data_IF_703707304972
#
_entry.id   IF_703707304972
#
_cell.length_a   1.000
_cell.length_b   1.000
_cell.length_c   1.000
_cell.angle_alpha   90.00
_cell.angle_beta   90.00
_cell.angle_gamma   90.00
#
_symmetry.space_group_name_H-M   'P 1'
#
loop_
_entity.id
_entity.type
_entity.pdbx_description
1 polymer ?
#
# COMPACT_ATOMS: atom_id res chain seq x y z
N UNK A 1 8.27 -13.37 11.77
CA UNK A 1 7.21 -12.57 11.11
C UNK A 1 7.39 -11.51 10.30
N UNK A 2 7.20 -11.04 9.19
CA UNK A 2 7.46 -10.29 8.42
C UNK A 2 6.68 -9.13 8.65
N UNK A 3 6.55 -8.08 9.27
CA UNK A 3 5.48 -6.81 9.72
C UNK A 3 5.23 -6.46 8.51
N UNK A 4 4.61 -6.46 7.39
CA UNK A 4 4.06 -5.79 6.37
C UNK A 4 3.66 -3.93 6.59
N UNK A 5 3.90 -3.61 6.22
CA UNK A 5 3.81 -2.02 6.50
C UNK A 5 2.64 -1.49 5.83
N UNK A 6 1.77 -0.60 6.80
CA UNK A 6 0.35 -0.31 6.82
C UNK A 6 0.84 0.53 5.66
N UNK A 7 -0.51 0.70 4.99
CA UNK A 7 -0.84 1.38 3.85
C UNK A 7 -1.76 2.80 4.37
N UNK A 8 -2.23 3.82 3.76
CA UNK A 8 -3.00 4.52 3.88
C UNK A 8 -3.42 5.21 2.34
N UNK A 9 -4.62 4.79 2.44
CA UNK A 9 -5.62 5.45 1.27
C UNK A 9 -5.51 6.52 0.76
N UNK A 10 -5.40 7.22 -0.02
CA UNK A 10 -5.63 8.70 -0.55
C UNK A 10 -7.10 8.73 -1.87
N UNK A 11 -7.29 9.96 -1.60
CA UNK A 11 -8.24 10.06 -2.70
C UNK A 11 -7.69 10.68 -3.84
N UNK A 12 -6.43 11.01 -3.83
CA UNK A 12 -5.93 11.35 -5.18
C UNK A 12 -4.39 11.51 -5.25
N UNK A 13 -3.50 11.95 -6.48
CA UNK A 13 -2.17 12.37 -6.43
C UNK A 13 -1.89 13.58 -5.13
N UNK A 14 -3.34 14.63 -5.04
CA UNK A 14 -2.60 15.70 -4.01
C UNK A 14 -2.68 15.00 -2.83
N UNK A 15 -3.11 14.10 -2.21
CA UNK A 15 -3.19 13.27 -1.19
C UNK A 15 -1.94 12.78 -0.61
N UNK A 16 -1.50 12.17 -2.06
CA UNK A 16 -0.17 11.58 -1.76
C UNK A 16 1.18 12.31 -1.48
N UNK A 17 0.86 13.61 -2.74
CA UNK A 17 2.11 14.94 -2.50
C UNK A 17 2.09 15.34 -1.41
N UNK A 18 0.84 15.82 -0.01
CA UNK A 18 0.43 15.87 0.91
C UNK A 18 1.47 15.08 1.80
N UNK A 19 1.09 14.05 1.99
CA UNK A 19 1.36 13.30 3.14
C UNK A 19 3.03 12.71 2.72
N UNK A 20 3.54 12.55 1.83
CA UNK A 20 4.69 12.28 0.95
C UNK A 20 5.62 12.87 0.18
N UNK A 21 6.85 12.46 0.36
CA UNK A 21 7.63 13.55 -0.62
C UNK A 21 7.39 13.46 -2.14
N UNK A 22 6.13 12.95 -2.23
CA UNK A 22 5.85 12.34 -3.62
C UNK A 22 6.36 11.71 -4.60
N UNK A 23 6.24 11.41 -5.91
CA UNK A 23 7.07 10.22 -6.43
C UNK A 23 7.92 10.99 -7.34
N UNK A 24 9.18 9.84 -7.56
CA UNK A 24 10.40 10.34 -7.67
C UNK A 24 10.33 10.82 -9.18
N UNK A 25 10.88 12.21 -9.59
CA UNK A 25 11.12 12.43 -11.10
C UNK A 25 11.51 11.71 -12.13
N UNK A 26 12.55 10.84 -11.88
CA UNK A 26 13.73 9.80 -13.14
C UNK A 26 13.91 9.07 -11.87
N UNK A 27 14.19 7.62 -12.62
CA UNK A 27 15.22 7.14 -12.12
C UNK A 27 16.66 6.81 -13.16
N UNK A 28 18.00 6.02 -12.47
CA UNK A 28 18.90 5.84 -12.94
C UNK A 28 19.21 5.29 -14.57
N UNK A 29 17.78 4.90 -14.72
CA UNK A 29 17.88 4.41 -16.20
C UNK A 29 17.43 5.35 -17.27
N UNK A 30 17.26 6.35 -16.91
CA UNK A 30 17.06 7.62 -17.72
C UNK A 30 15.25 7.86 -18.40
N UNK A 31 14.55 6.95 -17.48
CA UNK A 31 13.08 7.32 -17.68
C UNK A 31 12.72 8.22 -17.19
N UNK A 32 12.12 9.53 -17.87
CA UNK A 32 12.05 10.97 -17.93
C UNK A 32 10.94 11.62 -17.33
N UNK A 33 10.01 10.43 -16.76
CA UNK A 33 9.13 10.68 -16.11
C UNK A 33 8.09 9.35 -15.33
N UNK A 34 8.48 9.20 -14.11
CA UNK A 34 8.05 8.09 -13.62
C UNK A 34 6.39 8.38 -12.87
N UNK A 35 6.23 9.66 -13.11
CA UNK A 35 5.27 10.20 -12.73
C UNK A 35 4.28 10.25 -13.59
N UNK A 36 4.63 10.00 -14.69
CA UNK A 36 3.25 9.58 -16.27
C UNK A 36 2.89 8.13 -16.04
N UNK A 37 3.83 7.05 -15.98
CA UNK A 37 4.34 6.06 -15.99
C UNK A 37 3.16 5.30 -14.88
N UNK A 38 2.96 6.11 -13.34
CA UNK A 38 2.42 6.10 -12.49
C UNK A 38 0.97 6.27 -12.76
N UNK A 39 0.52 7.33 -13.29
CA UNK A 39 -1.06 7.45 -13.31
C UNK A 39 -1.58 6.27 -14.57
N UNK A 40 -0.74 5.79 -14.93
CA UNK A 40 -1.61 4.54 -15.66
C UNK A 40 -1.76 3.43 -14.69
N UNK A 41 -0.95 3.84 -14.00
CA UNK A 41 -1.28 2.15 -12.74
C UNK A 41 -2.50 2.84 -11.74
N UNK A 42 -2.87 3.39 -11.66
CA UNK A 42 -3.80 4.56 -10.56
C UNK A 42 -5.01 5.30 -10.81
N UNK A 43 -6.07 5.41 -10.33
CA UNK A 43 -6.67 4.37 -9.48
C UNK A 43 -6.52 2.91 -10.08
N UNK A 44 -6.12 2.05 -8.67
CA UNK A 44 -5.84 0.59 -8.97
C UNK A 44 -4.94 -0.29 -8.16
N UNK A 45 -4.70 -1.32 -8.45
CA UNK A 45 -4.08 -2.70 -7.79
C UNK A 45 -2.77 -2.50 -7.00
N UNK A 46 -2.46 -1.06 -7.05
CA UNK A 46 -1.05 -0.83 -6.16
C UNK A 46 -1.22 -0.42 -5.55
N UNK A 47 0.09 -0.69 -4.87
CA UNK A 47 0.68 -0.06 -3.45
C UNK A 47 2.16 0.52 -3.55
N UNK A 48 2.32 1.87 -3.70
CA UNK A 48 3.61 2.46 -3.94
C UNK A 48 4.33 2.85 -2.44
N UNK A 49 5.25 2.33 -1.56
CA UNK A 49 6.01 2.89 -0.49
C UNK A 49 6.93 4.01 -1.10
N UNK A 50 6.32 4.95 -0.60
CA UNK A 50 7.30 6.41 -0.38
C UNK A 50 7.23 6.88 0.45
N UNK A 51 8.62 7.81 0.62
CA UNK A 51 9.24 8.79 1.97
C UNK A 51 7.50 9.38 2.36
N UNK A 52 7.62 9.46 3.55
CA UNK A 52 6.82 10.27 4.37
C UNK A 52 6.81 11.46 4.66
N UNK A 53 5.89 12.61 4.72
CA UNK A 53 6.13 13.74 4.82
C UNK A 53 6.41 14.28 6.20
N UNK A 54 6.45 15.22 7.03
CA UNK A 54 6.24 16.32 7.57
C UNK A 54 4.37 15.81 7.91
N UNK A 55 3.74 16.09 6.83
CA UNK A 55 2.10 16.40 7.24
C UNK A 55 1.33 14.79 7.45
N UNK A 56 2.23 13.90 7.49
CA UNK A 56 1.74 12.81 7.86
C UNK A 56 1.20 12.81 9.07
N UNK A 57 -0.06 12.39 9.37
CA UNK A 57 -0.06 11.96 11.10
C UNK A 57 0.83 11.29 11.29
N UNK A 58 1.17 11.35 13.07
CA UNK A 58 2.25 10.83 13.90
C UNK A 58 1.97 8.94 14.14
N UNK A 59 0.88 8.80 13.92
CA UNK A 59 -0.43 7.61 14.21
C UNK A 59 -0.03 6.60 12.99
N UNK A 60 -0.36 7.26 11.84
CA UNK A 60 -0.04 6.54 10.81
C UNK A 60 1.76 6.07 10.49
N UNK A 61 2.54 6.73 10.74
CA UNK A 61 4.28 5.87 11.21
C UNK A 61 4.01 5.14 12.50
N UNK A 62 3.81 5.39 13.62
CA UNK A 62 3.74 4.77 14.54
C UNK A 62 3.24 3.05 14.42
N UNK A 63 2.42 3.02 12.89
CA UNK A 63 1.77 1.67 12.79
C UNK A 63 2.26 1.15 11.81
N UNK A 64 3.77 1.72 11.35
CA UNK A 64 4.83 1.47 9.93
C UNK A 64 5.94 1.17 10.75
N UNK A 65 6.42 -0.27 10.25
CA UNK A 65 8.10 -0.70 9.86
C UNK A 65 8.80 -0.16 11.53
N UNK A 66 8.60 -1.49 12.14
CA UNK A 66 9.21 -1.82 13.35
C UNK A 66 10.92 -2.80 12.72
N UNK A 67 10.91 -2.62 11.81
CA UNK A 67 11.87 -3.63 10.95
C UNK A 67 13.01 -2.52 10.65
N UNK A 68 14.32 -3.46 11.32
CA UNK A 68 15.77 -2.77 11.35
C UNK A 68 16.01 -1.98 9.27
N UNK A 69 15.57 -2.53 8.78
CA UNK A 69 15.57 -2.54 7.16
C UNK A 69 15.02 -0.93 6.85
N UNK A 70 14.05 -1.00 7.80
CA UNK A 70 13.19 0.52 7.30
C UNK A 70 12.61 1.16 8.24
N UNK A 71 13.11 0.99 9.50
CA UNK A 71 13.41 1.88 10.83
C UNK A 71 13.91 3.04 10.50
N UNK A 72 14.99 2.98 9.63
CA UNK A 72 15.95 4.43 9.33
C UNK A 72 15.26 5.60 8.94
N UNK A 73 14.30 5.19 7.99
CA UNK A 73 13.31 6.26 6.93
C UNK A 73 11.82 5.73 7.38
N UNK A 74 10.95 7.08 7.42
CA UNK A 74 9.70 7.29 7.65
C UNK A 74 9.00 6.86 6.39
N UNK A 75 9.17 5.42 5.96
CA UNK A 75 8.12 5.06 4.63
C UNK A 75 6.57 4.82 5.33
N UNK A 76 5.92 4.49 3.91
CA UNK A 76 4.42 4.48 3.93
C UNK A 76 4.12 4.59 2.92
N UNK A 77 3.34 3.03 2.98
CA UNK A 77 2.75 2.13 1.61
C UNK A 77 1.15 3.48 1.02
N UNK A 78 1.62 3.84 -0.03
CA UNK A 78 -0.02 4.89 -0.24
C UNK A 78 -0.81 3.79 -1.40
N UNK A 79 -1.80 4.13 -1.58
CA UNK A 79 -2.79 3.48 -2.19
C UNK A 79 -4.04 4.05 -2.94
N UNK A 80 -4.07 4.19 -3.89
CA UNK A 80 -5.90 4.73 -4.95
C UNK A 80 -6.62 3.81 -5.22
N UNK A 81 -7.50 3.20 -4.25
CA UNK A 81 -8.07 1.79 -4.76
C UNK A 81 -9.19 2.60 -5.70
N UNK A 82 -9.25 1.93 -7.07
CA UNK A 82 -10.23 1.70 -7.84
C UNK A 82 -11.66 0.98 -7.18
N UNK A 83 -12.27 1.57 -6.22
CA UNK A 83 -13.28 0.87 -5.17
C UNK A 83 -14.87 2.04 -4.97
N UNK A 84 -15.45 2.17 -5.45
CA UNK A 84 -16.89 3.34 -5.38
C UNK A 84 -16.90 3.24 -4.01
N UNK A 85 -16.72 2.61 -3.00
CA UNK A 85 -17.09 2.45 -1.68
C UNK A 85 -15.93 3.26 -0.73
N UNK A 86 -14.64 2.53 -0.88
CA UNK A 86 -13.83 3.32 -0.82
C UNK A 86 -13.68 4.48 -1.02
N UNK A 87 -13.80 5.34 -2.25
CA UNK A 87 -13.83 6.61 -2.89
C UNK A 87 -15.08 7.23 -2.03
N UNK A 88 -15.68 6.54 -1.72
CA UNK A 88 -17.11 7.58 -1.04
C UNK A 88 -16.73 7.44 0.35
N UNK A 89 -16.40 6.76 1.20
CA UNK A 89 -15.72 6.72 2.30
C UNK A 89 -14.65 7.88 2.67
N UNK A 90 -13.65 8.27 1.37
CA UNK A 90 -12.67 9.18 1.63
C UNK A 90 -13.37 10.30 0.94
N UNK A 91 -14.19 10.18 0.64
CA UNK A 91 -14.87 12.07 0.33
C UNK A 91 -15.62 12.56 1.38
N UNK A 92 -15.73 12.12 2.44
CA UNK A 92 -16.33 12.46 4.08
C UNK A 92 -15.10 12.08 5.17
N UNK A 93 -13.77 12.15 4.38
CA UNK A 93 -12.94 11.98 5.54
C UNK A 93 -11.86 13.39 5.34
N UNK A 94 -11.85 14.07 6.15
CA UNK A 94 -10.98 15.26 6.07
C UNK A 94 -8.94 14.87 5.97
N UNK A 95 -8.63 13.65 6.45
CA UNK A 95 -7.35 12.92 6.38
C UNK A 95 -7.00 11.71 5.64
N UNK A 96 -6.11 11.24 5.12
CA UNK A 96 -5.55 9.96 4.96
C UNK A 96 -6.30 8.48 5.47
N UNK A 97 -6.56 7.56 5.27
CA UNK A 97 -7.26 6.78 5.71
C UNK A 97 -6.60 5.28 6.00
N UNK A 98 -5.80 5.03 7.67
CA UNK A 98 -4.92 3.63 7.75
C UNK A 98 -5.75 2.26 7.36
N UNK A 99 -5.37 1.81 6.15
CA UNK A 99 -5.80 0.79 5.81
C UNK A 99 -4.80 -0.95 6.17
N UNK A 100 -4.97 -1.77 6.32
CA UNK A 100 -4.76 -3.50 5.93
C UNK A 100 -5.39 -4.28 5.91
N UNK A 101 -5.06 -5.22 5.27
CA UNK A 101 -6.07 -6.76 4.69
C UNK A 101 -6.26 -6.95 6.70
N UNK A 102 -7.78 -7.79 6.29
CA UNK A 102 -8.55 -8.14 7.38
C UNK A 102 -8.30 -9.68 7.41
N UNK A 103 -7.48 -10.36 8.53
CA UNK A 103 -7.18 -11.85 8.55
C UNK A 103 -7.60 -11.97 9.67
N UNK A 104 -8.01 -13.20 9.78
CA UNK A 104 -8.28 -13.98 11.45
C UNK A 104 -7.04 -14.10 12.21
N UNK A 105 -7.47 -13.56 13.47
CA UNK A 105 -6.64 -13.77 14.67
C UNK A 105 -5.48 -14.97 15.10
N UNK A 106 -6.45 -16.24 14.56
CA UNK A 106 -5.85 -17.42 14.94
C UNK A 106 -5.56 -17.93 13.72
N UNK A 107 -6.24 -18.17 12.72
CA UNK A 107 -5.59 -18.39 11.49
C UNK A 107 -4.45 -18.08 10.44
N UNK A 108 -4.52 -16.43 10.43
CA UNK A 108 -3.97 -15.61 9.46
C UNK A 108 -4.48 -16.04 8.12
N UNK A 109 -5.62 -16.65 8.01
CA UNK A 109 -6.09 -16.32 6.62
C UNK A 109 -6.97 -14.83 6.78
N UNK A 110 -7.26 -14.79 5.20
CA UNK A 110 -8.03 -13.46 4.91
C UNK A 110 -9.48 -13.95 5.08
N UNK A 111 -10.29 -13.01 5.71
CA UNK A 111 -11.76 -12.90 5.96
C UNK A 111 -12.45 -11.76 4.62
N UNK A 112 -13.61 -12.35 4.44
CA UNK A 112 -13.95 -11.58 3.20
C UNK A 112 -15.43 -10.91 3.49
N UNK A 113 -16.27 -12.06 4.21
CA UNK A 113 -17.52 -11.96 4.20
C UNK A 113 -17.39 -10.95 5.69
N UNK A 114 -17.76 -9.77 5.59
CA UNK A 114 -18.65 -8.88 6.35
C UNK A 114 -19.16 -9.38 7.51
N UNK A 115 -20.12 -10.22 7.67
CA UNK A 115 -20.65 -11.16 8.50
C UNK A 115 -19.70 -11.72 9.26
N UNK A 116 -18.85 -12.38 8.80
CA UNK A 116 -17.58 -12.89 9.60
C UNK A 116 -16.69 -12.07 9.97
N UNK A 117 -16.19 -11.36 9.13
CA UNK A 117 -15.35 -9.84 10.48
C UNK A 117 -16.17 -9.45 11.43
N UNK A 118 -17.67 -9.17 11.26
CA UNK A 118 -18.02 -8.36 12.09
C UNK A 118 -18.29 -9.71 13.92
N UNK A 119 -18.46 -11.07 13.13
CA UNK A 119 -18.73 -11.87 14.43
C UNK A 119 -17.12 -11.93 15.15
N UNK A 120 -16.08 -11.94 14.27
CA UNK A 120 -14.73 -12.24 14.42
C UNK A 120 -14.21 -10.97 15.50
N UNK A 121 -14.43 -9.69 14.45
CA UNK A 121 -13.72 -8.81 15.62
C UNK A 121 -14.76 -7.83 16.51
N UNK A 122 -15.94 -8.23 16.42
CA UNK A 122 -16.54 -7.39 17.37
C UNK A 122 -16.39 -7.25 19.04
N UNK A 123 -16.16 -8.68 19.56
CA UNK A 123 -15.32 -8.99 20.35
C UNK A 123 -13.62 -8.47 20.73
N UNK A 124 -12.88 -7.98 20.02
CA UNK A 124 -11.98 -7.36 19.53
C UNK A 124 -12.20 -6.06 19.54
N UNK A 125 -13.17 -5.27 19.61
CA UNK A 125 -13.80 -3.58 19.63
C UNK A 125 -14.08 -3.31 18.43
N UNK A 126 -14.51 -3.98 17.71
CA UNK A 126 -14.71 -3.71 16.04
C UNK A 126 -16.04 -2.50 16.30
N UNK A 127 -15.80 -0.91 16.07
CA UNK A 127 -16.69 -0.24 15.76
C UNK A 127 -18.43 -0.70 15.04
N UNK A 128 -17.74 -1.12 13.68
CA UNK A 128 -18.63 -1.05 12.56
C UNK A 128 -18.22 -1.58 11.58
N UNK A 129 -18.79 -2.06 10.64
CA UNK A 129 -18.32 -3.01 9.03
C UNK A 129 -19.46 -2.15 8.40
N UNK A 130 -18.86 -1.96 7.04
CA UNK A 130 -19.09 -1.54 5.62
C UNK A 130 -19.55 -2.51 5.17
N UNK A 131 -20.82 -2.95 5.14
CA UNK A 131 -21.05 -3.82 3.78
C UNK A 131 -21.36 -3.73 2.51
N UNK A 132 -20.74 -4.07 1.66
CA UNK A 132 -20.68 -3.66 0.11
C UNK A 132 -20.37 -5.04 -0.55
N UNK A 133 -20.52 -6.29 0.32
CA UNK A 133 -21.02 -7.37 -0.60
C UNK A 133 -19.38 -8.41 -0.61
N UNK A 134 -19.29 -9.45 -0.27
CA UNK A 134 -18.36 -9.94 -0.50
C UNK A 134 -17.30 -9.75 -1.79
N UNK A 135 -16.08 -9.44 -1.38
CA UNK A 135 -14.96 -9.45 -2.12
C UNK A 135 -13.98 -10.06 -2.75
N UNK A 136 -13.22 -9.97 -3.48
CA UNK A 136 -12.28 -10.89 -4.27
C UNK A 136 -10.87 -10.76 -3.67
N UNK A 137 -10.37 -11.20 -2.86
CA UNK A 137 -8.88 -10.67 -2.04
C UNK A 137 -7.44 -10.88 -3.00
N UNK A 138 -7.78 -10.34 -4.42
CA UNK A 138 -6.11 -10.48 -4.91
C UNK A 138 -5.52 -9.34 -3.84
N UNK A 139 -3.97 -9.56 -3.60
CA UNK A 139 -3.62 -8.42 -3.02
C UNK A 139 -3.36 -7.26 -4.24
N UNK A 140 -2.97 -6.32 -3.42
CA UNK A 140 -2.29 -5.39 -4.61
C UNK A 140 -0.50 -5.63 -4.88
N UNK A 141 -0.49 -5.32 -6.13
CA UNK A 141 1.49 -5.27 -6.02
C UNK A 141 2.03 -4.17 -5.43
N UNK A 142 2.95 -4.45 -4.59
CA UNK A 142 3.58 -3.55 -3.51
C UNK A 142 4.87 -3.20 -4.93
N UNK A 143 5.00 -2.00 -4.70
CA UNK A 143 6.00 -1.32 -5.25
C UNK A 143 7.16 -0.22 -4.18
N UNK A 144 8.34 -0.78 -4.25
CA UNK A 144 9.14 0.06 -3.31
C UNK A 144 9.86 1.63 -4.40
N UNK A 145 9.56 2.61 -4.01
CA UNK A 145 9.78 3.73 -4.81
C UNK A 145 10.60 4.66 -4.20
N UNK A 146 11.27 4.36 -3.08
CA UNK A 146 12.41 4.76 -2.43
C UNK A 146 13.56 4.73 -2.76
N UNK A 147 14.14 3.83 -3.27
CA UNK A 147 15.28 3.44 -4.30
C UNK A 147 15.51 4.56 -5.30
N UNK A 148 16.42 4.14 -6.14
CA UNK A 148 17.08 4.69 -7.94
C UNK A 148 15.85 3.90 -8.68
N UNK A 149 15.65 3.27 -8.38
CA UNK A 149 15.42 2.16 -9.43
C UNK A 149 13.88 1.46 -8.89
N UNK A 150 12.92 1.47 -9.11
CA UNK A 150 11.29 1.84 -8.47
C UNK A 150 11.08 -0.38 -8.40
N UNK A 151 11.29 -0.99 -7.38
CA UNK A 151 11.46 -2.29 -7.08
C UNK A 151 10.13 -3.17 -6.62
N UNK A 152 9.94 -4.33 -7.38
CA UNK A 152 8.63 -4.97 -7.07
C UNK A 152 9.45 -5.79 -5.57
N UNK A 153 8.32 -5.50 -4.58
CA UNK A 153 8.29 -6.48 -3.44
C UNK A 153 7.82 -7.39 -3.01
N UNK A 154 6.62 -7.79 -3.65
CA UNK A 154 5.38 -8.32 -3.97
C UNK A 154 4.71 -8.38 -4.98
N UNK A 155 4.63 -9.17 -6.09
CA UNK A 155 3.82 -9.36 -7.05
C UNK A 155 2.35 -9.41 -6.50
N UNK A 156 1.18 -8.74 -6.87
CA UNK A 156 0.23 -8.87 -6.88
C UNK A 156 -0.97 -8.82 -8.29
N UNK A 157 -2.28 -8.22 -8.28
CA UNK A 157 -3.23 -7.84 -9.36
C UNK A 157 -2.48 -6.92 -10.31
N UNK A 158 -1.93 -6.31 -9.49
CA UNK A 158 -1.37 -5.38 -10.70
C UNK A 158 -0.30 -5.56 -11.23
N UNK A 159 -0.25 -5.66 -12.60
CA UNK A 159 0.76 -6.44 -13.74
C UNK A 159 2.19 -5.47 -13.81
N UNK A 160 3.22 -6.20 -13.88
CA UNK A 160 4.77 -5.71 -13.69
C UNK A 160 4.47 -4.93 -15.36
N UNK A 161 4.88 -3.31 -15.06
CA UNK A 161 5.54 -2.58 -15.69
C UNK A 161 6.69 -2.19 -16.41
N UNK A 162 6.87 -1.91 -17.58
CA UNK A 162 8.65 -2.14 -18.07
C UNK A 162 9.72 -1.32 -17.17
N UNK A 163 8.93 -0.37 -16.51
CA UNK A 163 9.69 0.52 -15.58
C UNK A 163 10.62 0.10 -14.29
N UNK A 164 9.39 -1.39 -13.68
CA UNK A 164 9.61 -2.14 -12.44
C UNK A 164 10.45 -3.19 -12.58
N UNK A 165 11.54 -2.87 -11.68
CA UNK A 165 12.71 -4.44 -11.57
C UNK A 165 11.98 -5.24 -10.53
N UNK A 166 12.21 -6.47 -10.73
CA UNK A 166 12.24 -7.54 -9.67
C UNK A 166 13.55 -8.19 -9.52
N UNK A 167 13.71 -8.41 -8.30
CA UNK A 167 15.05 -8.83 -7.62
C UNK A 167 15.00 -10.41 -8.96
N UNK A 168 16.03 -9.96 -9.87
CA UNK A 168 16.35 -11.96 -9.94
C UNK A 168 17.15 -12.76 -8.67
N UNK A 169 16.87 -13.74 -8.70
CA UNK A 169 17.17 -14.71 -7.68
C UNK A 169 18.33 -14.49 -7.38
N UNK A 170 19.28 -14.01 -6.65
CA UNK A 170 20.69 -14.12 -6.75
C UNK A 170 21.32 -15.29 -6.16
N UNK A 171 20.57 -16.40 -6.61
CA UNK A 171 21.09 -17.87 -6.22
C UNK A 171 21.57 -18.60 -7.30
N UNK A 172 22.43 -17.90 -8.08
CA UNK A 172 23.67 -18.63 -9.31
C UNK A 172 25.06 -18.04 -9.18
N UNK A 173 25.84 -18.18 -7.97
CA UNK A 173 26.77 -18.21 -7.39
C UNK A 173 27.13 -19.85 -7.71
N UNK A 174 27.15 -20.50 -8.71
CA UNK A 174 28.10 -21.43 -8.75
C UNK A 174 29.82 -21.09 -8.87
N UNK A 175 30.40 -21.93 -7.61
CA UNK A 175 31.76 -22.28 -7.97
C UNK A 175 32.29 -22.29 -6.30
#
# INVERSE_FOLDING_TARGET
MILQPLSIICRSFRDIDTYTTGFPRGNAQGLTDIFRAVKHCLPGPYTFILTASKQLPKQCTRYGTATSKYASRKNVGVRIPDDPVCQAILEKLDGPLISTSVKSPKENEWILDPVIIADVYGPEGLDFVVDAGVRVADPSTVVDMTESAPRIIRQGKGPKQPWMIVEDDDSAVDE
#
